data_IF_459731558234
#
_entry.id   IF_459731558234
#
_cell.length_a   1.000
_cell.length_b   1.000
_cell.length_c   1.000
_cell.angle_alpha   90.00
_cell.angle_beta   90.00
_cell.angle_gamma   90.00
#
_symmetry.space_group_name_H-M   'P 1'
#
loop_
_entity.id
_entity.type
_entity.pdbx_description
1 polymer ?
#
# COMPACT_ATOMS: atom_id res chain seq x y z
N UNK A 1 -13.17 7.54 15.40
CA UNK A 1 -12.52 7.42 14.38
C UNK A 1 -11.19 7.82 14.32
N UNK A 2 -10.62 6.91 13.58
CA UNK A 2 -9.02 7.50 13.22
C UNK A 2 -9.02 7.67 11.51
N UNK A 3 -7.94 8.70 11.51
CA UNK A 3 -7.48 8.67 9.81
C UNK A 3 -6.26 8.05 9.45
N UNK A 4 -6.32 7.50 8.03
CA UNK A 4 -4.74 6.71 7.69
C UNK A 4 -4.51 7.76 6.26
N UNK A 5 -3.34 7.64 6.06
CA UNK A 5 -2.54 7.27 4.74
C UNK A 5 -2.58 6.25 4.10
N UNK A 6 -3.15 5.51 3.10
CA UNK A 6 -2.89 4.49 2.05
C UNK A 6 -1.95 5.21 1.35
N UNK A 7 -1.11 3.93 0.96
CA UNK A 7 -0.04 4.09 0.58
C UNK A 7 0.38 2.61 -0.36
N UNK A 8 0.71 2.87 -1.95
CA UNK A 8 1.18 1.50 -2.36
C UNK A 8 2.69 1.52 -2.11
N UNK A 9 2.86 -0.05 -2.55
CA UNK A 9 4.16 -0.01 -2.45
C UNK A 9 5.26 0.31 -3.30
N UNK A 10 5.05 -0.94 -4.72
CA UNK A 10 5.71 -0.48 -6.21
C UNK A 10 5.47 0.87 -6.64
N UNK A 11 5.91 1.60 -6.67
CA UNK A 11 6.20 2.76 -7.16
C UNK A 11 5.58 4.09 -5.56
N UNK A 12 5.54 3.93 -5.03
CA UNK A 12 5.33 4.85 -4.14
C UNK A 12 6.43 4.94 -3.05
N UNK A 13 6.40 3.57 -1.68
CA UNK A 13 7.43 3.20 -1.25
C UNK A 13 8.97 3.03 -1.97
N UNK A 14 9.10 2.51 -2.92
CA UNK A 14 10.28 2.01 -3.60
C UNK A 14 9.74 1.98 -5.06
N UNK A 15 10.85 2.11 -5.55
CA UNK A 15 11.14 2.10 -7.01
C UNK A 15 10.48 0.67 -7.80
N UNK A 16 9.80 0.97 -8.73
CA UNK A 16 9.05 -0.52 -9.24
C UNK A 16 9.90 -1.16 -10.52
N UNK A 17 10.54 -2.26 -10.19
CA UNK A 17 11.16 -2.35 -10.75
C UNK A 17 10.72 -4.06 -11.45
N UNK A 18 9.88 -4.05 -11.46
CA UNK A 18 8.96 -5.12 -11.70
C UNK A 18 9.06 -6.08 -10.88
N UNK A 19 7.55 -6.41 -9.98
CA UNK A 19 7.78 -7.78 -9.11
C UNK A 19 8.94 -7.75 -8.38
N UNK A 20 9.40 -6.99 -7.37
CA UNK A 20 10.64 -6.71 -6.70
C UNK A 20 10.09 -8.05 -5.57
N UNK A 21 10.84 -8.84 -5.00
CA UNK A 21 10.58 -10.22 -4.00
C UNK A 21 12.35 -9.94 -3.32
N UNK A 22 12.79 -9.22 -3.28
CA UNK A 22 14.27 -9.60 -2.54
C UNK A 22 14.64 -7.96 -1.87
N UNK A 23 15.21 -7.92 -0.93
CA UNK A 23 15.76 -6.63 -0.30
C UNK A 23 16.99 -5.99 -0.90
N UNK A 24 17.46 -7.19 -2.12
CA UNK A 24 18.23 -6.13 -2.61
C UNK A 24 18.32 -5.33 -3.76
N UNK A 25 17.33 -5.71 -3.82
CA UNK A 25 15.89 -5.48 -5.87
C UNK A 25 15.66 -3.99 -4.93
N UNK A 26 15.17 -3.91 -3.55
CA UNK A 26 14.37 -2.81 -3.14
C UNK A 26 14.83 -1.67 -2.52
N UNK A 27 14.81 -0.73 -3.83
CA UNK A 27 15.32 0.74 -3.18
C UNK A 27 13.94 1.23 -2.39
N UNK A 28 14.21 2.47 -1.84
CA UNK A 28 13.21 3.48 -0.85
C UNK A 28 13.11 4.46 -2.52
N UNK A 29 11.82 5.16 -2.43
CA UNK A 29 12.13 6.06 -3.11
C UNK A 29 12.55 7.72 -2.19
N UNK A 30 13.07 8.53 -2.80
CA UNK A 30 13.49 9.68 -2.12
C UNK A 30 12.51 10.21 -1.30
N UNK A 31 12.59 10.98 -0.35
CA UNK A 31 11.34 11.12 0.65
C UNK A 31 10.33 10.80 1.06
N UNK A 32 10.31 9.19 0.74
CA UNK A 32 9.36 8.09 1.34
C UNK A 32 9.30 8.74 2.98
N UNK A 33 10.71 8.56 3.33
CA UNK A 33 10.45 8.63 5.39
C UNK A 33 10.13 9.61 5.66
N UNK A 34 10.13 10.70 5.35
CA UNK A 34 10.34 12.32 5.43
C UNK A 34 8.27 12.00 4.98
N UNK A 35 7.74 11.91 3.92
CA UNK A 35 6.60 11.76 3.88
C UNK A 35 5.42 11.41 4.77
N UNK A 36 5.86 9.90 5.14
CA UNK A 36 5.38 9.67 6.46
C UNK A 36 5.31 10.07 7.30
N UNK A 37 6.42 10.40 7.72
CA UNK A 37 6.75 11.20 9.04
C UNK A 37 5.94 12.05 9.13
N UNK A 38 5.91 13.49 8.35
CA UNK A 38 4.43 14.20 7.83
C UNK A 38 3.24 13.96 8.63
N UNK A 39 2.57 12.71 7.65
CA UNK A 39 1.10 12.42 8.07
C UNK A 39 1.28 11.37 9.14
N UNK A 40 2.12 10.99 9.53
CA UNK A 40 1.88 10.49 11.55
C UNK A 40 2.07 11.36 12.43
N UNK A 41 2.74 12.39 12.13
CA UNK A 41 2.93 13.87 12.83
C UNK A 41 1.71 14.40 12.85
N UNK A 42 0.97 14.45 11.73
CA UNK A 42 -0.83 15.20 11.47
C UNK A 42 -1.49 13.88 12.20
N UNK A 43 -1.60 12.80 12.78
CA UNK A 43 -2.32 12.08 13.28
C UNK A 43 -2.37 10.89 12.41
N UNK A 44 -2.16 10.58 11.17
CA UNK A 44 -2.65 9.81 10.47
C UNK A 44 -1.65 8.22 10.44
N UNK A 45 -2.17 6.88 10.47
CA UNK A 45 -1.99 5.80 10.67
C UNK A 45 -1.34 5.77 9.22
N UNK A 46 -0.36 4.55 8.90
CA UNK A 46 0.50 4.71 7.62
C UNK A 46 0.33 3.03 7.18
N UNK A 47 -0.69 3.34 6.15
CA UNK A 47 -1.16 1.55 5.78
C UNK A 47 -0.93 1.50 4.40
N UNK A 48 -0.80 0.49 4.25
CA UNK A 48 0.07 -0.26 2.75
C UNK A 48 -1.21 -1.12 2.13
N UNK A 49 -1.37 -0.60 0.90
CA UNK A 49 -2.42 -1.82 0.11
C UNK A 49 -1.61 -2.00 -1.12
N UNK A 50 -0.90 -3.19 -1.33
CA UNK A 50 -0.25 -3.35 -2.27
C UNK A 50 -0.79 -4.62 -3.71
N UNK A 51 -0.90 -4.43 -4.83
CA UNK A 51 -1.07 -5.37 -5.48
C UNK A 51 -0.24 -6.07 -5.61
N UNK A 52 0.35 -7.39 -5.99
CA UNK A 52 1.39 -8.77 -5.47
C UNK A 52 1.00 -9.71 -6.67
N UNK A 53 0.74 -9.73 -8.10
CA UNK A 53 0.21 -10.76 -8.64
C UNK A 53 1.56 -11.34 -8.65
N UNK A 54 2.87 -11.45 -8.94
CA UNK A 54 3.86 -11.99 -9.00
C UNK A 54 3.52 -13.76 -8.32
N UNK A 55 2.64 -13.46 -6.80
CA UNK A 55 2.61 -14.68 -6.59
C UNK A 55 1.97 -15.69 -7.54
N UNK A 56 0.69 -15.03 -7.49
CA UNK A 56 -0.30 -16.02 -8.96
C UNK A 56 0.31 -16.50 -9.98
N UNK A 57 1.36 -15.65 -10.34
CA UNK A 57 2.23 -15.92 -11.19
C UNK A 57 3.31 -16.68 -11.02
N UNK A 58 3.83 -17.08 -9.71
CA UNK A 58 4.95 -18.49 -9.60
C UNK A 58 5.61 -17.25 -9.48
N UNK A 59 6.08 -16.45 -9.74
CA UNK A 59 7.92 -15.44 -9.58
C UNK A 59 8.30 -14.92 -8.41
N UNK A 60 7.29 -15.76 -7.10
CA UNK A 60 7.43 -15.19 -5.93
C UNK A 60 6.51 -16.43 -5.15
N UNK A 61 6.83 -16.25 -4.14
CA UNK A 61 6.19 -17.22 -2.90
C UNK A 61 5.20 -15.95 -1.63
N UNK A 62 4.04 -16.49 -0.96
CA UNK A 62 3.71 -15.76 -0.08
C UNK A 62 4.78 -15.54 0.99
N UNK A 63 5.73 -16.22 1.43
CA UNK A 63 6.97 -16.15 2.49
C UNK A 63 7.45 -15.28 2.04
N UNK A 64 8.03 -15.36 0.64
CA UNK A 64 9.44 -14.25 0.05
C UNK A 64 8.64 -12.77 0.58
N UNK A 65 7.29 -12.49 -0.02
CA UNK A 65 6.59 -11.47 0.35
C UNK A 65 6.48 -10.94 1.70
N UNK A 66 5.79 -12.30 2.95
CA UNK A 66 6.30 -12.13 4.14
C UNK A 66 7.56 -11.41 4.87
N UNK A 67 8.62 -12.01 3.87
CA UNK A 67 10.38 -11.70 4.28
C UNK A 67 10.12 -10.47 4.18
N UNK A 68 10.20 -9.83 2.49
CA UNK A 68 10.37 -8.52 2.48
C UNK A 68 9.80 -7.26 3.33
N UNK A 69 7.90 -8.05 3.43
CA UNK A 69 7.73 -7.16 4.24
C UNK A 69 7.88 -6.67 5.55
N UNK A 70 8.32 -7.47 6.28
CA UNK A 70 9.23 -7.86 7.62
C UNK A 70 10.47 -6.86 7.72
N UNK A 71 11.09 -6.61 6.68
CA UNK A 71 12.35 -6.27 6.40
C UNK A 71 11.87 -5.05 6.47
N UNK A 72 11.14 -4.31 5.84
CA UNK A 72 10.52 -3.30 4.68
C UNK A 72 10.07 -2.66 6.32
N UNK A 73 8.85 -3.30 6.80
CA UNK A 73 8.44 -2.70 7.87
C UNK A 73 9.57 -2.39 9.17
N UNK A 74 10.71 -3.21 9.05
CA UNK A 74 11.89 -3.06 10.04
C UNK A 74 12.76 -1.57 9.68
N UNK A 75 13.14 -1.74 8.41
CA UNK A 75 13.35 -0.03 7.69
C UNK A 75 12.99 1.23 8.03
N UNK A 76 11.33 1.03 8.39
CA UNK A 76 10.73 2.25 8.69
C UNK A 76 10.95 2.15 9.98
N UNK A 77 10.71 1.32 11.00
CA UNK A 77 10.81 1.55 12.36
C UNK A 77 11.91 2.08 12.75
N UNK A 78 13.10 1.73 12.47
CA UNK A 78 14.80 2.27 12.24
C UNK A 78 14.40 3.49 12.45
N UNK A 79 13.87 4.54 11.70
CA UNK A 79 13.69 5.58 11.16
C UNK A 79 12.37 6.55 12.25
N UNK A 80 11.79 5.22 13.22
CA UNK A 80 10.58 5.96 14.24
C UNK A 80 9.03 6.07 12.95
N UNK A 81 9.48 5.35 12.17
CA UNK A 81 8.02 5.49 11.49
C UNK A 81 7.28 3.59 11.98
N UNK A 82 6.31 3.86 11.93
CA UNK A 82 5.57 2.47 12.72
C UNK A 82 4.68 2.84 11.11
N UNK A 83 4.60 1.56 10.20
CA UNK A 83 3.49 0.99 9.42
C UNK A 83 2.52 0.17 10.06
N UNK A 84 1.13 0.51 10.10
CA UNK A 84 0.43 0.29 11.09
C UNK A 84 0.00 -1.09 10.57
N UNK A 85 -0.45 -1.55 8.95
CA UNK A 85 -0.68 -3.15 8.66
C UNK A 85 -0.25 -2.53 7.11
N UNK A 86 0.42 -3.99 6.25
CA UNK A 86 0.53 -4.11 5.17
C UNK A 86 -0.91 -5.23 4.47
N UNK A 87 -1.49 -4.72 3.86
CA UNK A 87 -2.56 -5.29 3.08
C UNK A 87 -2.26 -5.66 1.57
N UNK A 88 -2.22 -6.63 1.12
CA UNK A 88 -1.80 -7.43 -0.05
C UNK A 88 -2.86 -8.41 -0.69
N UNK A 89 -2.79 -8.31 -2.18
CA UNK A 89 -3.44 -9.05 -2.94
C UNK A 89 -3.00 -9.70 -3.79
N UNK A 90 -2.69 -11.00 -3.49
CA UNK A 90 -1.94 -12.18 -4.48
C UNK A 90 -2.04 -12.81 -6.03
N UNK A 91 -3.32 -12.06 -6.33
CA UNK A 91 -4.26 -12.60 -6.99
C UNK A 91 -3.99 -12.34 -8.75
N UNK A 92 -4.36 -13.01 -9.65
CA UNK A 92 -4.32 -12.08 -10.96
C UNK A 92 -5.39 -12.76 -11.53
N UNK A 93 -6.33 -12.02 -12.20
CA UNK A 93 -7.84 -11.69 -13.03
C UNK A 93 -7.62 -13.47 -14.02
N UNK A 94 -6.23 -13.52 -14.73
CA UNK A 94 -6.14 -14.54 -15.82
C UNK A 94 -5.69 -16.32 -15.20
N UNK A 95 -5.62 -15.65 -13.83
CA UNK A 95 -5.54 -17.26 -13.01
C UNK A 95 -5.78 -17.60 -12.33
N UNK A 96 -6.69 -16.28 -11.24
CA UNK A 96 -7.67 -16.79 -10.16
C UNK A 96 -8.79 -16.53 -10.19
N UNK A 97 -9.36 -15.45 -11.43
CA UNK A 97 -10.34 -15.15 -11.57
C UNK A 97 -10.84 -13.76 -11.08
N UNK A 98 -11.63 -12.77 -10.94
CA UNK A 98 -11.93 -11.86 -10.31
C UNK A 98 -12.32 -12.25 -8.81
N UNK A 99 -11.49 -10.69 -7.96
CA UNK A 99 -11.20 -10.70 -6.59
C UNK A 99 -11.57 -9.39 -6.27
N UNK A 100 -12.22 -8.94 -4.72
CA UNK A 100 -12.38 -7.97 -4.09
C UNK A 100 -11.25 -7.12 -3.95
N UNK A 101 -10.10 -7.79 -3.95
CA UNK A 101 -8.69 -6.83 -3.16
C UNK A 101 -8.02 -6.32 -4.18
N UNK A 102 -7.95 -6.77 -5.80
CA UNK A 102 -6.84 -6.40 -6.74
C UNK A 102 -7.43 -5.15 -7.19
N UNK A 103 -6.74 -3.86 -6.98
CA UNK A 103 -7.08 -2.74 -7.31
C UNK A 103 -7.51 -2.64 -8.58
N UNK A 104 -8.53 -1.91 -9.03
CA UNK A 104 -9.22 -0.81 -8.68
C UNK A 104 -9.87 -1.60 -7.81
N UNK A 105 -10.08 -2.58 -7.37
CA UNK A 105 -11.49 -2.76 -6.27
C UNK A 105 -10.76 -2.56 -4.61
N UNK A 106 -11.82 -2.21 -4.22
CA UNK A 106 -11.69 -1.30 -2.71
C UNK A 106 -11.74 -2.26 -1.97
N UNK A 107 -11.59 -3.50 -1.95
CA UNK A 107 -11.68 -4.50 -0.63
C UNK A 107 -10.64 -4.43 0.31
N UNK A 108 -9.10 -3.87 0.21
CA UNK A 108 -8.36 -3.86 1.01
C UNK A 108 -8.31 -2.51 1.75
N UNK A 109 -8.53 -1.61 1.23
CA UNK A 109 -8.77 -0.38 1.86
C UNK A 109 -10.53 -0.83 2.48
N UNK A 110 -11.57 -1.26 2.47
CA UNK A 110 -12.39 -1.34 2.95
C UNK A 110 -12.57 -2.33 4.67
N UNK A 111 -11.64 -3.67 4.34
CA UNK A 111 -11.10 -4.16 5.41
C UNK A 111 -10.05 -3.15 6.35
N UNK A 112 -9.27 -1.94 5.63
CA UNK A 112 -8.54 -1.17 6.55
C UNK A 112 -9.52 -0.24 7.22
N UNK A 113 -10.92 -0.07 7.48
CA UNK A 113 -11.63 0.72 7.40
C UNK A 113 -12.23 -0.22 9.03
N UNK A 114 -12.58 -1.12 8.41
CA UNK A 114 -13.22 -2.47 9.54
C UNK A 114 -12.52 -2.60 10.57
N UNK A 115 -10.88 -2.88 10.02
CA UNK A 115 -9.94 -3.23 11.07
C UNK A 115 -9.45 -2.05 12.12
N UNK A 116 -9.47 -1.18 11.77
CA UNK A 116 -8.96 0.06 12.47
C UNK A 116 -9.75 1.11 12.89
N UNK A 117 -11.56 0.81 12.53
CA UNK A 117 -12.38 1.91 12.65
C UNK A 117 -12.08 2.91 12.49
N UNK A 118 -11.51 3.38 10.96
CA UNK A 118 -11.06 4.80 10.26
C UNK A 118 -12.36 5.21 9.86
N UNK A 119 -12.31 6.73 9.83
CA UNK A 119 -13.14 7.81 9.31
C UNK A 119 -13.00 7.82 7.60
N UNK A 120 -13.22 7.16 6.60
CA UNK A 120 -13.00 6.98 5.40
C UNK A 120 -12.84 8.60 4.64
N UNK A 121 -14.00 9.31 4.90
CA UNK A 121 -13.77 10.63 4.59
C UNK A 121 -12.32 11.37 4.99
N UNK A 122 -12.03 10.98 6.05
CA UNK A 122 -10.83 12.13 6.69
C UNK A 122 -9.66 10.92 6.30
N UNK A 123 -9.71 10.10 5.45
CA UNK A 123 -7.85 9.49 4.93
C UNK A 123 -7.97 9.56 3.78
N UNK A 124 -6.95 9.69 3.20
CA UNK A 124 -5.67 9.75 2.13
C UNK A 124 -4.96 8.85 1.69
N UNK A 125 -5.06 8.84 0.11
CA UNK A 125 -4.28 7.86 -0.68
C UNK A 125 -3.93 8.53 -1.30
N UNK A 126 -2.24 7.87 -1.84
CA UNK A 126 -0.97 8.21 -2.31
C UNK A 126 -0.81 6.97 -2.98
N UNK A 127 -0.91 7.51 -4.61
CA UNK A 127 -0.67 6.21 -5.11
C UNK A 127 -0.07 6.85 -6.55
N UNK A 128 0.60 5.66 -7.80
CA UNK A 128 1.37 6.16 -8.54
C UNK A 128 0.77 5.36 -9.80
N UNK A 129 -0.44 5.24 -9.89
CA UNK A 129 -1.45 4.59 -10.76
C UNK A 129 -2.69 5.48 -10.76
N UNK A 130 -3.58 5.15 -11.55
CA UNK A 130 -4.88 4.92 -11.63
C UNK A 130 -5.64 4.20 -11.24
N UNK A 131 -5.59 2.98 -11.08
CA UNK A 131 -5.90 1.88 -10.22
C UNK A 131 -5.70 2.05 -8.93
N UNK A 132 -5.29 2.87 -8.30
CA UNK A 132 -5.10 2.94 -7.36
C UNK A 132 -5.83 4.00 -6.77
N UNK A 133 -5.51 5.16 -7.46
CA UNK A 133 -6.92 6.14 -7.19
C UNK A 133 -8.16 5.73 -7.15
N UNK A 134 -8.58 5.13 -8.27
CA UNK A 134 -10.09 4.52 -8.30
C UNK A 134 -10.36 3.57 -7.46
N UNK A 135 -9.42 2.68 -6.88
CA UNK A 135 -9.49 2.35 -4.79
C UNK A 135 -10.21 2.93 -4.32
N UNK A 136 -8.93 3.78 -3.99
CA UNK A 136 -9.57 5.29 -3.20
C UNK A 136 -10.82 5.67 -3.25
N UNK A 137 -11.39 5.65 -4.47
CA UNK A 137 -12.60 6.64 -5.06
C UNK A 137 -13.92 5.55 -4.67
N UNK A 138 -13.67 4.48 -5.24
CA UNK A 138 -14.23 3.53 -4.52
C UNK A 138 -14.78 2.89 -3.58
N UNK A 139 -13.50 2.76 -2.69
CA UNK A 139 -13.97 3.12 -1.52
C UNK A 139 -14.71 3.92 -0.44
N UNK A 140 -14.59 5.13 -0.81
CA UNK A 140 -15.46 6.72 -0.64
C UNK A 140 -14.35 7.73 0.08
N UNK A 141 -13.17 7.47 -0.72
CA UNK A 141 -12.12 8.68 -0.11
C UNK A 141 -12.68 10.10 -0.77
N UNK A 142 -12.87 11.16 -0.32
CA UNK A 142 -12.52 12.17 -1.30
C UNK A 142 -11.75 12.28 -2.38
N UNK A 143 -12.01 12.75 -3.44
CA UNK A 143 -11.84 13.61 -4.48
C UNK A 143 -10.49 14.06 -4.20
N UNK A 144 -10.42 15.22 -3.26
CA UNK A 144 -9.40 15.83 -3.01
C UNK A 144 -7.92 15.10 -1.85
N UNK A 145 -8.40 13.87 -1.50
CA UNK A 145 -7.59 13.26 -0.50
C UNK A 145 -6.74 12.21 -1.72
N UNK A 146 -6.84 12.17 -2.67
CA UNK A 146 -6.30 10.72 -3.25
C UNK A 146 -5.67 11.84 -5.01
N UNK A 147 -4.79 11.44 -3.79
CA UNK A 147 -3.21 11.96 -4.62
C UNK A 147 -2.41 10.97 -5.54
N UNK A 148 -1.57 11.35 -6.84
CA UNK A 148 -1.01 10.78 -7.48
C UNK A 148 0.50 11.25 -6.91
N UNK A 149 1.17 10.00 -6.95
CA UNK A 149 2.74 10.20 -6.78
C UNK A 149 3.16 10.29 -7.90
N UNK A 150 4.53 11.59 -8.04
CA UNK A 150 5.32 11.65 -9.29
C UNK A 150 6.78 11.45 -8.34
N UNK A 151 7.65 10.46 -9.02
CA UNK A 151 8.85 10.39 -8.47
C UNK A 151 9.94 11.20 -9.58
#
# INVERSE_FOLDING_TARGET
MKQALFIDRDGVINIDRGHVFLKEDFEFTEGIFELCRKYIDDGYLIIVITNQAGIAKGYYTEDDFEKLTDWMVEQFSKKGITITKVYHCPHHPDIDGPCDCRKPEPGMILQAVKDFDLDIKECILIGDKETDLEAGRRAGIPETNLIFFNT
#
